data_IF_937156830886
#
_entry.id   IF_937156830886
#
_cell.length_a   1.000
_cell.length_b   1.000
_cell.length_c   1.000
_cell.angle_alpha   90.00
_cell.angle_beta   90.00
_cell.angle_gamma   90.00
#
_symmetry.space_group_name_H-M   'P 1'
#
loop_
_entity.id
_entity.type
_entity.pdbx_description
1 polymer ?
#
# COMPACT_ATOMS: atom_id res chain seq x y z
N UNK A 1 0.53 64.78 5.69
CA UNK A 1 0.38 63.50 6.18
C UNK A 1 -0.64 62.30 5.54
N UNK A 2 -0.57 62.01 3.89
CA UNK A 2 -1.21 61.23 3.20
C UNK A 2 -0.60 60.37 2.45
N UNK A 3 1.31 60.35 2.69
CA UNK A 3 1.79 59.46 2.03
C UNK A 3 3.15 58.51 2.22
N UNK A 4 2.75 59.02 3.92
CA UNK A 4 3.79 58.50 4.73
C UNK A 4 3.35 56.79 5.17
N UNK A 5 1.61 56.47 5.04
CA UNK A 5 0.86 55.16 5.64
C UNK A 5 0.93 54.30 4.38
N UNK A 6 1.29 54.59 3.25
CA UNK A 6 1.25 53.66 2.12
C UNK A 6 2.31 53.10 2.23
N UNK A 7 3.39 53.41 2.34
CA UNK A 7 4.58 53.06 2.25
C UNK A 7 5.28 51.59 3.42
N UNK A 8 4.68 52.01 4.87
CA UNK A 8 4.43 50.90 5.87
C UNK A 8 3.73 49.57 5.64
N UNK A 9 2.29 50.03 4.82
CA UNK A 9 1.73 48.79 4.61
C UNK A 9 1.96 47.89 3.68
N UNK A 10 3.13 48.51 2.65
CA UNK A 10 3.63 47.47 1.73
C UNK A 10 4.55 46.49 2.07
N UNK A 11 5.33 47.33 3.02
CA UNK A 11 6.57 46.11 3.98
C UNK A 11 6.01 45.29 4.88
N UNK A 12 4.77 45.55 5.32
CA UNK A 12 4.49 44.28 6.02
C UNK A 12 3.55 43.34 5.68
N UNK A 13 3.96 43.75 4.55
CA UNK A 13 2.78 42.28 3.27
C UNK A 13 4.12 41.66 2.68
N UNK A 14 5.13 41.95 2.54
CA UNK A 14 6.00 41.29 2.11
C UNK A 14 7.15 40.38 3.05
N UNK A 15 6.39 40.61 4.35
CA UNK A 15 7.59 39.67 5.48
C UNK A 15 6.48 38.75 5.69
N UNK A 16 4.76 38.84 5.58
CA UNK A 16 3.94 37.86 5.47
C UNK A 16 4.02 36.63 4.50
N UNK A 17 4.96 37.28 3.36
CA UNK A 17 4.16 36.15 1.99
C UNK A 17 5.68 34.58 1.85
N UNK A 18 6.65 35.84 2.34
CA UNK A 18 7.75 34.57 2.78
C UNK A 18 7.85 33.76 3.95
N UNK A 19 6.89 33.36 4.73
CA UNK A 19 6.88 32.43 5.91
C UNK A 19 5.82 31.59 5.69
N UNK A 20 5.67 31.39 4.07
CA UNK A 20 4.86 29.70 3.93
C UNK A 20 4.92 29.32 2.86
N UNK A 21 6.76 28.98 2.74
CA UNK A 21 7.21 28.49 2.62
C UNK A 21 8.56 27.80 3.51
N UNK A 22 7.22 27.45 4.74
CA UNK A 22 7.97 26.28 4.98
C UNK A 22 7.82 25.43 4.10
N UNK A 23 9.36 24.46 3.98
CA UNK A 23 9.43 23.77 3.24
C UNK A 23 8.53 22.83 3.94
N UNK A 24 7.54 22.58 3.84
CA UNK A 24 6.79 20.83 3.60
C UNK A 24 7.64 19.91 2.71
N UNK A 25 9.11 19.59 3.39
CA UNK A 25 9.82 18.57 3.29
C UNK A 25 8.88 17.67 4.34
N UNK A 26 7.81 17.35 3.55
CA UNK A 26 7.18 15.65 4.10
C UNK A 26 8.49 14.81 3.89
N UNK A 27 8.69 14.79 5.55
CA UNK A 27 9.82 13.96 5.76
C UNK A 27 8.91 12.13 5.79
N UNK A 28 9.38 11.28 4.43
CA UNK A 28 8.88 10.55 3.52
C UNK A 28 9.45 9.41 4.38
N UNK A 29 9.65 9.54 5.49
CA UNK A 29 9.68 8.34 6.16
C UNK A 29 8.79 7.05 5.97
N UNK A 30 8.91 6.88 4.75
CA UNK A 30 8.57 5.18 4.73
C UNK A 30 9.76 4.55 5.69
N UNK A 31 8.98 4.05 6.24
CA UNK A 31 9.40 3.20 7.19
C UNK A 31 10.36 1.72 6.47
N UNK A 32 11.58 1.27 7.12
CA UNK A 32 12.09 0.00 6.29
C UNK A 32 11.89 -1.16 6.49
N UNK A 33 11.46 -1.63 5.66
CA UNK A 33 10.53 -3.39 5.37
C UNK A 33 10.62 -4.21 7.14
N UNK A 34 9.68 -4.49 7.94
CA UNK A 34 10.24 -6.21 9.00
C UNK A 34 10.44 -6.89 8.30
N UNK A 35 11.35 -7.42 7.94
CA UNK A 35 11.36 -9.36 7.68
C UNK A 35 11.64 -9.96 8.74
N UNK A 36 12.36 -9.53 9.88
CA UNK A 36 13.27 -10.51 10.59
C UNK A 36 12.81 -9.85 12.46
N UNK A 37 12.00 -8.80 12.30
CA UNK A 37 12.01 -8.08 13.70
C UNK A 37 10.77 -9.12 14.29
N UNK A 38 10.13 -7.92 15.38
CA UNK A 38 8.28 -8.16 15.41
C UNK A 38 7.48 -7.99 14.75
N UNK A 39 6.46 -8.74 14.37
CA UNK A 39 5.12 -7.92 13.91
C UNK A 39 4.13 -7.46 14.82
N UNK A 40 3.71 -6.18 15.18
CA UNK A 40 2.63 -5.77 15.51
C UNK A 40 1.95 -6.08 15.21
N UNK A 41 1.16 -5.81 14.27
CA UNK A 41 -0.11 -5.93 13.19
C UNK A 41 -0.42 -7.38 13.50
N UNK A 42 0.44 -8.33 13.16
CA UNK A 42 0.56 -9.88 13.46
C UNK A 42 -0.41 -10.34 14.51
N UNK A 43 0.91 -9.32 15.86
CA UNK A 43 0.34 -9.87 17.46
C UNK A 43 -1.01 -8.98 17.56
N UNK A 44 -1.15 -8.27 16.80
CA UNK A 44 -3.03 -7.57 16.88
C UNK A 44 -3.67 -8.39 16.47
N UNK A 45 -3.34 -8.83 15.26
CA UNK A 45 -4.28 -9.78 14.71
C UNK A 45 -4.75 -11.14 15.32
N UNK A 46 -3.83 -11.70 16.22
CA UNK A 46 -3.93 -13.19 16.98
C UNK A 46 -4.44 -12.58 18.11
N UNK A 47 -4.31 -11.72 18.64
CA UNK A 47 -4.97 -11.45 20.04
C UNK A 47 -6.74 -11.07 19.80
N UNK A 48 -6.80 -10.39 18.70
CA UNK A 48 -8.57 -9.90 18.11
C UNK A 48 -9.31 -10.98 17.46
N UNK A 49 -8.61 -11.55 16.86
CA UNK A 49 -9.06 -12.03 15.27
C UNK A 49 -8.86 -14.15 15.85
N UNK A 50 -7.62 -14.53 15.69
CA UNK A 50 -7.55 -15.78 15.64
C UNK A 50 -8.06 -16.48 16.81
N UNK A 51 -8.57 -17.53 16.21
CA UNK A 51 -9.15 -18.59 17.39
C UNK A 51 -10.59 -18.36 18.19
N UNK A 52 -11.12 -17.07 17.80
CA UNK A 52 -12.05 -16.19 18.29
C UNK A 52 -13.35 -16.03 17.64
N UNK A 53 -13.30 -15.97 16.71
CA UNK A 53 -14.11 -15.25 15.31
C UNK A 53 -14.35 -15.90 14.00
N UNK A 54 -13.54 -16.88 13.96
CA UNK A 54 -13.15 -17.90 12.58
C UNK A 54 -13.92 -18.17 11.74
N UNK A 55 -15.88 -18.32 12.27
CA UNK A 55 -16.72 -18.67 11.78
C UNK A 55 -17.47 -17.47 11.93
N UNK A 56 -17.31 -15.70 12.09
CA UNK A 56 -17.89 -14.62 12.18
C UNK A 56 -17.66 -14.26 10.51
N UNK A 57 -18.41 -13.53 10.73
CA UNK A 57 -18.46 -12.86 9.06
C UNK A 57 -17.55 -11.43 9.13
N UNK A 58 -17.68 -10.40 10.43
CA UNK A 58 -16.68 -9.56 11.08
C UNK A 58 -15.09 -10.06 10.66
N UNK A 59 -14.92 -11.03 10.86
CA UNK A 59 -12.87 -11.67 11.24
C UNK A 59 -12.81 -11.88 9.44
N UNK A 60 -13.96 -12.19 8.43
CA UNK A 60 -13.83 -12.57 7.10
C UNK A 60 -13.72 -10.96 6.20
N UNK A 61 -14.54 -10.09 6.66
CA UNK A 61 -14.80 -9.02 5.90
C UNK A 61 -14.58 -7.87 6.22
N UNK A 62 -13.70 -7.89 7.73
CA UNK A 62 -12.86 -6.54 8.08
C UNK A 62 -11.59 -6.98 8.72
N UNK A 63 -11.97 -8.14 10.01
CA UNK A 63 -10.47 -8.10 10.47
C UNK A 63 -9.03 -8.85 10.36
N UNK A 64 -9.27 -9.66 9.46
CA UNK A 64 -8.42 -10.86 8.76
C UNK A 64 -7.97 -9.29 7.32
N UNK A 65 -8.80 -9.10 6.43
CA UNK A 65 -8.64 -7.91 5.31
C UNK A 65 -7.95 -7.12 5.26
N UNK A 66 -8.43 -6.54 6.65
CA UNK A 66 -7.54 -5.27 6.72
C UNK A 66 -6.49 -4.99 7.57
N UNK A 67 -6.31 -6.37 8.59
CA UNK A 67 -4.76 -6.78 9.01
C UNK A 67 -3.72 -7.20 7.90
N UNK A 68 -4.07 -7.68 6.66
CA UNK A 68 -3.07 -7.70 5.44
C UNK A 68 -3.01 -6.63 4.53
N UNK A 69 -4.71 -5.60 4.64
CA UNK A 69 -3.75 -4.33 4.21
C UNK A 69 -3.17 -3.63 4.75
N UNK A 70 -2.90 -3.37 5.88
CA UNK A 70 -1.85 -2.66 7.20
C UNK A 70 -0.78 -3.28 6.83
N UNK A 71 -0.79 -4.60 6.88
CA UNK A 71 0.81 -5.46 6.55
C UNK A 71 1.41 -5.21 5.31
N UNK A 72 0.83 -4.51 4.21
CA UNK A 72 1.29 -4.53 3.09
C UNK A 72 1.55 -3.24 2.71
N UNK A 73 0.35 -2.48 3.89
CA UNK A 73 0.85 -0.98 3.48
C UNK A 73 2.08 -0.45 4.10
N UNK A 74 2.30 -1.45 5.29
CA UNK A 74 3.85 -0.81 6.21
C UNK A 74 5.07 -2.32 5.72
N UNK A 75 4.47 -2.79 4.72
CA UNK A 75 5.51 -3.56 4.92
C UNK A 75 6.54 -4.22 5.64
N UNK A 76 5.01 -5.38 6.54
CA UNK A 76 5.25 -6.12 7.21
C UNK A 76 5.41 -7.23 6.51
N UNK A 77 6.25 -7.53 6.49
CA UNK A 77 6.91 -9.23 5.62
C UNK A 77 6.90 -9.98 5.97
N UNK A 78 7.17 -10.04 7.45
CA UNK A 78 7.25 -11.04 8.73
C UNK A 78 5.49 -11.25 9.17
N UNK A 79 4.80 -10.70 9.17
CA UNK A 79 3.49 -10.32 9.48
C UNK A 79 2.60 -11.10 8.18
N UNK A 80 3.13 -10.92 7.05
CA UNK A 80 2.39 -11.29 6.08
C UNK A 80 2.72 -12.94 6.27
N UNK A 81 3.96 -13.09 6.36
CA UNK A 81 4.12 -14.50 6.28
C UNK A 81 3.91 -15.10 7.27
N UNK A 82 3.98 -14.50 8.94
CA UNK A 82 3.51 -15.25 9.96
C UNK A 82 1.80 -15.65 9.92
N UNK A 83 1.04 -14.75 9.08
CA UNK A 83 -0.76 -14.55 8.73
C UNK A 83 -0.91 -15.88 7.79
N UNK A 84 -0.14 -15.95 6.40
CA UNK A 84 -0.41 -16.69 5.59
C UNK A 84 0.26 -18.23 5.98
N UNK A 85 0.92 -18.30 6.92
CA UNK A 85 1.43 -19.92 7.42
C UNK A 85 0.20 -20.11 8.04
N UNK A 86 -0.40 -19.20 8.77
CA UNK A 86 -1.71 -19.25 10.03
C UNK A 86 -2.74 -19.43 9.10
N UNK A 87 -3.02 -18.90 8.15
CA UNK A 87 -4.30 -18.89 7.57
C UNK A 87 -4.11 -20.13 6.18
N UNK A 88 -3.22 -20.09 6.21
CA UNK A 88 -3.23 -20.14 4.59
C UNK A 88 -3.10 -19.84 2.96
N UNK A 89 -2.93 -20.39 2.00
CA UNK A 89 -3.31 -19.57 1.06
C UNK A 89 -4.48 -19.22 0.25
N UNK A 90 -5.44 -20.39 0.40
CA UNK A 90 -6.63 -20.39 -0.01
C UNK A 90 -7.63 -19.14 0.94
N UNK A 91 -7.24 -19.42 2.10
CA UNK A 91 -7.83 -18.56 3.03
C UNK A 91 -7.48 -16.80 2.93
N UNK A 92 -6.24 -16.85 2.59
CA UNK A 92 -5.56 -15.61 1.96
C UNK A 92 -6.35 -15.26 0.82
N UNK A 93 -6.49 -15.90 0.02
CA UNK A 93 -7.10 -15.17 -1.02
C UNK A 93 -9.10 -14.68 -0.97
N UNK A 94 -9.16 -15.75 0.07
CA UNK A 94 -10.48 -15.14 0.09
C UNK A 94 -10.92 -14.15 0.75
N UNK A 95 -9.94 -13.68 1.81
CA UNK A 95 -10.06 -12.63 2.06
C UNK A 95 -9.93 -11.26 1.37
N UNK A 96 -9.33 -11.25 0.04
CA UNK A 96 -9.93 -10.55 -1.09
C UNK A 96 -11.16 -9.79 -1.47
N UNK A 97 -11.79 -11.04 -1.61
CA UNK A 97 -12.94 -10.98 -1.88
C UNK A 97 -14.03 -10.53 -0.83
N UNK A 98 -14.06 -11.19 0.20
CA UNK A 98 -14.66 -10.65 1.04
C UNK A 98 -14.58 -9.36 2.10
N UNK A 99 -13.11 -8.81 1.89
CA UNK A 99 -12.96 -7.35 2.47
C UNK A 99 -13.27 -5.92 1.45
N UNK A 100 -13.60 -6.79 0.02
CA UNK A 100 -13.82 -6.50 -0.68
C UNK A 100 -12.51 -5.30 -1.37
N UNK A 101 -10.70 -5.86 -1.39
CA UNK A 101 -9.92 -5.06 -1.94
C UNK A 101 -9.29 -6.09 -2.38
N UNK A 102 -8.39 -5.59 -2.94
CA UNK A 102 -7.31 -6.82 -4.32
C UNK A 102 -5.59 -6.22 -3.56
N UNK A 103 -5.37 -6.82 -3.17
CA UNK A 103 -3.94 -7.06 -2.01
C UNK A 103 -2.91 -7.09 -3.27
N UNK A 104 -2.98 -7.49 -4.24
CA UNK A 104 -1.81 -6.51 -5.35
C UNK A 104 -2.01 -5.37 -5.66
N UNK A 105 -3.21 -4.65 -5.50
CA UNK A 105 -3.60 -3.35 -5.97
C UNK A 105 -2.89 -2.57 -4.45
N UNK A 106 -3.46 -2.86 -3.97
CA UNK A 106 -2.76 -2.17 -2.76
C UNK A 106 -1.57 -2.14 -2.23
N UNK A 107 -0.51 -3.13 -2.54
CA UNK A 107 0.59 -3.57 -2.59
C UNK A 107 1.56 -2.34 -3.49
N UNK A 108 0.31 -2.51 -4.59
CA UNK A 108 1.51 -1.29 -5.59
C UNK A 108 0.88 -0.07 -5.07
N UNK A 109 -0.54 0.37 -4.36
CA UNK A 109 0.12 1.88 -4.54
C UNK A 109 0.53 2.53 -2.91
N UNK A 110 1.17 1.07 -2.26
CA UNK A 110 1.95 1.30 -1.12
C UNK A 110 3.63 1.56 -1.44
N UNK A 111 3.47 1.69 -2.79
CA UNK A 111 4.85 2.28 -3.15
C UNK A 111 6.39 0.90 -2.53
N UNK A 112 5.65 -0.46 -1.87
CA UNK A 112 6.76 -1.62 -1.11
C UNK A 112 7.11 -2.08 -2.46
N UNK A 113 8.23 -2.37 -2.93
CA UNK A 113 8.53 -3.37 -4.12
C UNK A 113 8.16 -4.85 -3.42
N UNK A 114 9.18 -4.84 -1.86
CA UNK A 114 8.52 -6.29 -1.42
C UNK A 114 7.38 -6.80 -0.77
N UNK A 115 6.62 -5.39 -0.66
CA UNK A 115 5.05 -6.29 -0.62
C UNK A 115 4.51 -6.76 -1.78
N UNK A 116 5.20 -6.31 -2.87
CA UNK A 116 4.14 -7.07 -4.23
C UNK A 116 5.16 -8.26 -4.08
N UNK A 117 6.19 -8.11 -4.02
CA UNK A 117 7.66 -9.36 -4.17
C UNK A 117 6.96 -10.32 -3.74
N UNK A 118 6.60 -10.15 -2.16
CA UNK A 118 5.93 -11.02 -1.42
C UNK A 118 4.47 -12.13 -1.80
N UNK A 119 3.91 -10.61 -2.20
CA UNK A 119 2.11 -11.37 -3.49
C UNK A 119 2.80 -12.83 -4.58
N UNK A 120 3.59 -12.40 -5.44
CA UNK A 120 4.10 -13.04 -6.84
C UNK A 120 4.67 -14.59 -5.96
N UNK A 121 5.63 -13.97 -4.80
CA UNK A 121 6.67 -15.46 -4.48
C UNK A 121 6.07 -16.34 -4.03
N UNK A 122 4.97 -16.14 -3.36
CA UNK A 122 4.20 -16.92 -2.76
C UNK A 122 2.92 -17.17 -3.35
N UNK A 123 2.80 -16.85 -4.65
CA UNK A 123 1.99 -16.90 -5.83
C UNK A 123 0.19 -16.79 -5.31
N UNK A 124 0.05 -15.72 -5.16
CA UNK A 124 -1.18 -15.34 -4.27
C UNK A 124 -1.95 -14.08 -5.29
N UNK A 125 -1.46 -14.87 -6.25
CA UNK A 125 -2.27 -13.52 -7.58
C UNK A 125 -3.40 -13.96 -8.84
N UNK A 126 -4.09 -13.58 -9.02
CA UNK A 126 -4.98 -14.04 -10.51
C UNK A 126 -4.68 -14.97 -10.70
N UNK A 127 -3.26 -14.56 -11.39
CA UNK A 127 -2.58 -15.51 -12.43
C UNK A 127 -2.01 -16.84 -12.19
N UNK A 128 -1.71 -17.06 -11.02
CA UNK A 128 -1.46 -18.24 -10.48
C UNK A 128 -2.66 -19.28 -9.72
N UNK A 129 -3.65 -18.12 -9.56
CA UNK A 129 -4.69 -19.28 -8.78
C UNK A 129 -6.40 -18.77 -9.20
N UNK A 130 -6.31 -18.97 -10.79
CA UNK A 130 -7.78 -18.94 -11.59
C UNK A 130 -8.90 -19.11 -10.81
N UNK A 131 -8.50 -20.66 -10.41
CA UNK A 131 -9.85 -21.48 -9.92
C UNK A 131 -10.83 -20.38 -9.18
N UNK A 132 -9.85 -20.34 -8.09
CA UNK A 132 -10.14 -19.39 -6.87
C UNK A 132 -10.58 -17.82 -6.87
N UNK A 133 -9.81 -17.38 -7.55
CA UNK A 133 -10.38 -15.94 -8.23
C UNK A 133 -12.17 -15.74 -8.75
N UNK A 134 -11.66 -17.12 -9.84
CA UNK A 134 -13.36 -17.58 -10.87
C UNK A 134 -14.37 -17.50 -9.46
N UNK A 135 -13.75 -18.68 -8.81
CA UNK A 135 -14.97 -18.97 -7.11
C UNK A 135 -15.26 -17.91 -6.58
N UNK A 136 -14.35 -16.77 -6.51
CA UNK A 136 -14.98 -16.19 -5.43
C UNK A 136 -14.93 -14.55 -6.37
N UNK A 137 -15.28 -14.48 -7.96
CA UNK A 137 -15.38 -13.55 -8.80
C UNK A 137 -14.42 -12.32 -8.28
N UNK A 138 -13.71 -12.58 -8.68
CA UNK A 138 -12.15 -11.37 -7.79
C UNK A 138 -11.66 -11.19 -9.69
N UNK A 139 -12.28 -9.77 -9.39
CA UNK A 139 -11.30 -9.00 -10.91
C UNK A 139 -10.31 -8.53 -10.22
N UNK A 140 -8.92 -9.05 -11.02
CA UNK A 140 -7.46 -7.93 -9.84
C UNK A 140 -7.36 -7.20 -11.17
N UNK A 141 -8.19 -5.79 -10.80
CA UNK A 141 -8.46 -4.79 -11.64
C UNK A 141 -8.65 -3.59 -10.69
N UNK A 142 -8.43 -2.56 -10.54
CA UNK A 142 -9.12 -1.54 -10.12
C UNK A 142 -9.53 -0.04 -10.81
N UNK A 143 -10.58 0.22 -11.01
CA UNK A 143 -11.24 0.77 -12.17
C UNK A 143 -10.79 0.67 -13.60
N UNK A 144 -10.46 -0.29 -13.79
CA UNK A 144 -10.34 -1.06 -15.36
C UNK A 144 -8.72 -0.96 -15.40
N UNK A 145 -8.16 -0.79 -13.84
CA UNK A 145 -6.38 -0.93 -14.58
C UNK A 145 -5.79 -2.05 -13.97
N UNK A 146 -5.10 -2.95 -15.00
CA UNK A 146 -4.59 -4.18 -14.56
C UNK A 146 -2.96 -3.26 -13.40
N UNK A 147 -2.69 -4.59 -13.11
CA UNK A 147 -1.50 -3.92 -11.63
C UNK A 147 -0.11 -3.25 -12.61
N UNK A 148 -0.12 -3.56 -14.53
CA UNK A 148 0.81 -2.89 -14.87
C UNK A 148 0.57 -1.42 -15.22
N UNK A 149 -0.64 -1.64 -15.84
CA UNK A 149 -1.34 -0.02 -15.87
C UNK A 149 -1.43 0.98 -14.50
N UNK A 150 -1.68 0.30 -13.20
CA UNK A 150 -1.92 1.31 -12.35
C UNK A 150 -0.33 1.55 -11.55
N UNK A 151 1.08 0.53 -11.63
CA UNK A 151 2.10 0.82 -11.18
C UNK A 151 2.74 2.12 -12.72
N UNK A 152 2.26 1.90 -13.75
CA UNK A 152 2.83 3.22 -14.37
C UNK A 152 2.34 4.12 -14.22
N UNK A 153 0.89 4.57 -13.52
CA UNK A 153 -0.03 5.16 -13.54
C UNK A 153 0.71 5.98 -12.15
N UNK A 154 0.70 5.65 -11.13
CA UNK A 154 1.15 5.84 -10.22
C UNK A 154 2.94 6.15 -10.06
N UNK A 155 3.79 6.23 -10.72
CA UNK A 155 4.91 6.34 -10.91
C UNK A 155 5.31 7.73 -11.53
N UNK A 156 3.74 7.98 -12.51
CA UNK A 156 3.64 9.55 -13.40
C UNK A 156 3.27 10.55 -12.10
N UNK A 157 2.34 10.02 -11.48
CA UNK A 157 2.28 11.02 -10.14
C UNK A 157 3.08 11.08 -9.17
N UNK A 158 4.28 9.96 -8.69
CA UNK A 158 5.65 10.56 -7.96
C UNK A 158 6.16 11.24 -8.82
N UNK A 159 6.61 11.09 -10.27
CA UNK A 159 7.38 11.90 -11.11
C UNK A 159 7.36 13.77 -10.90
N UNK A 160 5.51 14.17 -11.20
CA UNK A 160 4.95 15.12 -10.98
C UNK A 160 5.13 15.61 -10.14
N UNK A 161 5.44 14.60 -8.30
CA UNK A 161 5.15 15.46 -7.65
C UNK A 161 7.23 15.50 -6.91
N UNK A 162 7.97 15.09 -7.82
CA UNK A 162 9.09 14.95 -7.29
C UNK A 162 9.67 14.14 -6.31
N UNK A 163 8.83 13.30 -6.49
CA UNK A 163 9.10 12.14 -4.91
C UNK A 163 9.89 11.01 -5.54
N UNK A 164 11.10 11.65 -5.20
CA UNK A 164 12.24 10.59 -6.05
C UNK A 164 12.29 8.84 -5.33
N UNK A 165 11.85 8.75 -4.26
CA UNK A 165 11.97 7.67 -3.42
C UNK A 165 11.04 7.02 -3.71
N UNK A 166 9.88 7.12 -4.48
CA UNK A 166 8.35 7.00 -4.97
C UNK A 166 8.79 6.56 -6.23
N UNK A 167 9.46 7.25 -7.16
CA UNK A 167 9.82 7.01 -8.52
C UNK A 167 10.37 6.16 -8.05
N UNK A 168 12.19 5.79 -7.80
CA UNK A 168 12.47 4.48 -7.14
C UNK A 168 11.96 3.34 -7.00
N UNK A 169 11.26 3.46 -6.00
CA UNK A 169 10.36 2.22 -5.74
C UNK A 169 9.46 1.57 -7.02
N UNK A 170 8.80 2.37 -7.20
CA UNK A 170 7.97 2.39 -8.40
C UNK A 170 8.23 1.70 -10.02
N UNK A 171 9.55 2.39 -9.96
CA UNK A 171 10.69 1.36 -10.90
C UNK A 171 10.65 0.23 -10.51
N UNK A 172 11.33 -0.27 -9.70
CA UNK A 172 11.40 -1.46 -9.08
C UNK A 172 10.22 -2.40 -9.11
N UNK A 173 8.75 -1.71 -8.45
CA UNK A 173 7.83 -2.66 -9.29
C UNK A 173 7.71 -2.95 -10.27
N UNK A 174 7.60 -1.89 -11.53
CA UNK A 174 7.35 -2.24 -13.63
C UNK A 174 8.52 -3.59 -13.15
N UNK A 175 9.11 -3.02 -13.07
CA UNK A 175 10.85 -4.13 -12.96
C UNK A 175 9.64 -6.26 -12.89
N UNK A 176 9.19 -6.24 -11.41
CA UNK A 176 9.52 -6.99 -11.14
C UNK A 176 8.02 -7.47 -11.33
N UNK A 177 6.77 -6.76 -11.77
CA UNK A 177 5.76 -7.23 -12.92
C UNK A 177 6.00 -7.88 -13.89
N UNK A 178 6.69 -6.77 -14.73
CA UNK A 178 7.29 -7.47 -16.42
C UNK A 178 8.02 -8.70 -16.09
N UNK A 179 8.83 -8.92 -15.08
CA UNK A 179 9.48 -9.86 -14.94
C UNK A 179 8.75 -11.08 -14.56
N UNK A 180 7.96 -11.05 -13.97
CA UNK A 180 6.03 -12.18 -13.61
C UNK A 180 5.43 -12.48 -14.52
N UNK A 181 5.29 -11.07 -15.48
CA UNK A 181 4.45 -11.63 -16.76
C UNK A 181 4.60 -12.60 -17.40
N UNK A 182 6.20 -12.69 -17.74
CA UNK A 182 6.89 -13.50 -18.79
C UNK A 182 7.06 -14.57 -18.43
N UNK A 183 7.11 -15.11 -16.86
CA UNK A 183 6.83 -16.41 -16.09
C UNK A 183 6.07 -17.18 -16.20
#
# INVERSE_FOLDING_TARGET
MKQLIKGVLIALLICVVQLQATSHTTQNNQQECNITGESKLYQEWVEQWKGKYETDIYYHQVGTPYAIKDMLEQCDILGLTLMLNDIDKREFIFHQASGGMIFLMVAIESAYPQSVQFLLEHKLTQKDNKDIYEEQMIEETIEGLTPLQLANQKLQEAKAKGDSKAIANYEKILEILKEYSVK
#
